data_IF_369485503272
#
_entry.id   IF_369485503272
#
_cell.length_a   1.000
_cell.length_b   1.000
_cell.length_c   1.000
_cell.angle_alpha   90.00
_cell.angle_beta   90.00
_cell.angle_gamma   90.00
#
_symmetry.space_group_name_H-M   'P 1'
#
loop_
_entity.id
_entity.type
_entity.pdbx_description
1 polymer ?
#
# COMPACT_ATOMS: atom_id res chain seq x y z
N UNK A 1 15.21 43.72 -95.75
CA UNK A 1 13.64 44.02 -95.92
C UNK A 1 13.45 42.30 -95.45
N UNK A 2 12.52 42.50 -94.25
CA UNK A 2 11.02 42.50 -93.93
C UNK A 2 10.94 43.14 -92.81
N UNK A 3 9.70 43.62 -93.19
CA UNK A 3 8.21 44.29 -92.72
C UNK A 3 8.72 44.15 -90.80
N UNK A 4 8.49 45.21 -89.79
CA UNK A 4 7.90 45.65 -88.85
C UNK A 4 6.35 45.03 -88.51
N UNK A 5 6.25 44.59 -87.26
CA UNK A 5 5.24 43.72 -86.62
C UNK A 5 5.05 44.98 -85.73
N UNK A 6 3.88 45.97 -85.53
CA UNK A 6 3.52 46.42 -83.93
C UNK A 6 2.61 45.85 -83.49
N UNK A 7 2.71 45.80 -82.27
CA UNK A 7 1.61 45.32 -81.17
C UNK A 7 1.14 46.26 -80.21
N UNK A 8 -0.11 46.24 -80.56
CA UNK A 8 -0.94 47.37 -79.76
C UNK A 8 -0.68 47.14 -78.42
N UNK A 9 -0.65 47.90 -77.63
CA UNK A 9 -0.31 47.22 -75.91
C UNK A 9 -1.87 46.91 -75.86
N UNK A 10 -2.38 46.15 -75.20
CA UNK A 10 -4.10 45.54 -74.68
C UNK A 10 -4.32 46.60 -73.27
N UNK A 11 -5.33 47.26 -73.12
CA UNK A 11 -5.37 47.90 -72.24
C UNK A 11 -6.37 47.27 -71.10
N UNK A 12 -5.22 47.45 -69.72
CA UNK A 12 -5.52 46.59 -68.20
C UNK A 12 -6.85 46.70 -68.37
N UNK A 13 -8.10 46.46 -68.16
CA UNK A 13 -9.22 46.47 -67.29
C UNK A 13 -8.93 46.27 -65.83
N UNK A 14 -9.39 47.55 -65.62
CA UNK A 14 -9.00 47.92 -63.83
C UNK A 14 -10.39 47.20 -63.23
N UNK A 15 -10.17 45.95 -62.58
CA UNK A 15 -11.20 45.23 -61.91
C UNK A 15 -11.83 45.67 -60.44
N UNK A 16 -12.38 46.38 -60.34
CA UNK A 16 -13.34 46.81 -59.47
C UNK A 16 -12.84 45.50 -57.94
N UNK A 17 -12.33 45.87 -56.84
CA UNK A 17 -12.06 45.28 -55.58
C UNK A 17 -13.87 45.64 -55.13
N UNK A 18 -13.84 44.63 -54.93
CA UNK A 18 -15.67 44.21 -53.74
C UNK A 18 -15.24 44.52 -53.07
N UNK A 19 -15.16 45.68 -52.27
CA UNK A 19 -15.05 45.88 -50.68
C UNK A 19 -16.37 45.02 -50.33
N UNK A 20 -16.21 43.72 -49.66
CA UNK A 20 -17.01 43.14 -48.30
C UNK A 20 -17.28 43.61 -47.01
N UNK A 21 -18.20 43.81 -46.88
CA UNK A 21 -18.55 44.74 -45.63
C UNK A 21 -18.07 43.68 -44.19
N UNK A 22 -16.53 43.57 -43.87
CA UNK A 22 -16.83 42.83 -42.69
C UNK A 22 -18.08 43.10 -41.49
N UNK A 23 -18.54 42.34 -41.36
CA UNK A 23 -19.39 42.18 -40.49
C UNK A 23 -18.83 42.34 -38.99
N UNK A 24 -18.83 42.90 -37.75
CA UNK A 24 -18.18 42.48 -36.94
C UNK A 24 -19.29 41.38 -36.09
N UNK A 25 -17.89 40.27 -35.86
CA UNK A 25 -18.50 38.76 -35.18
C UNK A 25 -18.91 39.55 -33.40
N UNK A 26 -20.10 39.42 -33.22
CA UNK A 26 -20.28 40.13 -32.20
C UNK A 26 -20.25 38.78 -31.22
N UNK A 27 -19.09 39.03 -30.49
CA UNK A 27 -18.69 37.24 -29.39
C UNK A 27 -19.85 37.50 -28.32
N UNK A 28 -20.47 36.68 -28.18
CA UNK A 28 -21.64 36.47 -27.24
C UNK A 28 -21.01 36.69 -25.67
N UNK A 29 -21.09 37.92 -25.26
CA UNK A 29 -20.61 37.65 -23.81
C UNK A 29 -21.51 37.26 -22.62
N UNK A 30 -21.01 36.56 -21.90
CA UNK A 30 -21.90 36.06 -20.82
C UNK A 30 -22.68 37.09 -20.23
N UNK A 31 -23.56 36.46 -19.59
CA UNK A 31 -24.57 37.14 -18.46
C UNK A 31 -24.14 36.82 -17.54
N UNK A 32 -24.42 38.37 -16.75
CA UNK A 32 -23.89 38.25 -15.03
C UNK A 32 -24.93 36.78 -14.06
N UNK A 33 -26.10 36.98 -14.54
CA UNK A 33 -26.83 35.80 -14.44
C UNK A 33 -27.10 34.57 -14.63
N UNK A 34 -25.93 34.57 -16.16
CA UNK A 34 -25.64 33.05 -16.17
C UNK A 34 -24.80 32.12 -15.63
N UNK A 35 -23.74 33.67 -14.84
CA UNK A 35 -22.38 32.80 -14.38
C UNK A 35 -23.14 32.87 -12.91
N UNK A 36 -23.89 33.36 -12.24
CA UNK A 36 -24.38 33.64 -11.10
C UNK A 36 -25.33 32.14 -11.24
N UNK A 37 -26.11 31.07 -12.09
CA UNK A 37 -26.71 30.41 -11.96
C UNK A 37 -25.72 28.93 -12.30
N UNK A 38 -24.80 29.48 -12.79
CA UNK A 38 -23.44 28.52 -12.84
C UNK A 38 -22.87 28.27 -11.43
N UNK A 39 -22.36 29.09 -11.08
CA UNK A 39 -21.54 28.88 -9.99
C UNK A 39 -22.59 28.42 -8.45
N UNK A 40 -23.69 28.67 -8.21
CA UNK A 40 -24.86 28.24 -7.74
C UNK A 40 -24.82 26.58 -8.19
N UNK A 41 -25.18 26.12 -8.92
CA UNK A 41 -24.77 24.48 -9.35
C UNK A 41 -23.83 23.84 -9.26
N UNK A 42 -22.46 24.72 -9.16
CA UNK A 42 -21.64 24.22 -9.11
C UNK A 42 -21.39 24.13 -7.57
N UNK A 43 -21.42 25.04 -7.16
CA UNK A 43 -22.06 25.16 -4.88
C UNK A 43 -22.70 24.21 -4.36
N UNK A 44 -23.98 23.90 -5.24
CA UNK A 44 -24.80 22.63 -5.05
C UNK A 44 -24.12 21.38 -5.38
N UNK A 45 -23.47 20.77 -5.99
CA UNK A 45 -22.82 19.76 -6.88
C UNK A 45 -21.56 19.43 -6.11
N UNK A 46 -20.91 20.28 -5.21
CA UNK A 46 -19.63 20.28 -4.59
C UNK A 46 -19.55 20.32 -3.13
N UNK A 47 -21.35 21.29 -2.48
CA UNK A 47 -21.84 20.65 -1.05
C UNK A 47 -22.55 18.86 -1.05
N UNK A 48 -22.84 18.22 -2.19
CA UNK A 48 -23.06 17.19 -2.12
C UNK A 48 -22.14 15.56 -2.24
N UNK A 49 -21.16 16.71 -3.18
CA UNK A 49 -19.79 15.37 -3.02
C UNK A 49 -18.97 15.38 -1.71
N UNK A 50 -18.69 16.67 -1.39
CA UNK A 50 -17.75 16.43 -0.11
C UNK A 50 -18.31 15.89 0.94
N UNK A 51 -19.87 15.38 1.33
CA UNK A 51 -20.62 14.80 2.32
C UNK A 51 -19.90 13.32 1.42
N UNK A 52 -20.04 12.45 0.92
CA UNK A 52 -19.63 11.11 0.23
C UNK A 52 -18.19 10.98 0.12
N UNK A 53 -17.21 12.02 0.34
CA UNK A 53 -16.23 11.36 -0.23
C UNK A 53 -15.87 10.92 1.62
N UNK A 54 -15.53 10.79 2.91
CA UNK A 54 -15.31 10.64 4.18
C UNK A 54 -15.57 9.44 4.15
N UNK A 55 -16.89 9.19 4.47
CA UNK A 55 -17.38 7.34 4.79
C UNK A 55 -15.98 6.25 3.81
N UNK A 56 -16.06 7.09 2.21
CA UNK A 56 -15.22 6.11 1.46
C UNK A 56 -14.26 5.57 1.58
N UNK A 57 -13.29 6.95 2.58
CA UNK A 57 -11.73 6.42 2.83
C UNK A 57 -11.96 5.56 3.82
N UNK A 58 -12.64 5.83 4.38
CA UNK A 58 -12.69 4.40 6.13
C UNK A 58 -12.89 3.36 5.42
N UNK A 59 -13.49 3.19 4.57
CA UNK A 59 -14.38 1.80 4.03
C UNK A 59 -13.10 1.18 3.02
N UNK A 60 -12.34 2.28 2.12
CA UNK A 60 -11.42 1.73 1.53
C UNK A 60 -10.28 1.12 2.47
N UNK A 61 -9.81 2.12 3.58
CA UNK A 61 -8.68 1.65 4.00
C UNK A 61 -9.29 0.17 4.89
N UNK A 62 -10.63 0.07 5.35
CA UNK A 62 -10.51 -1.46 5.82
C UNK A 62 -10.94 -2.62 4.92
N UNK A 63 -10.88 -2.00 3.59
CA UNK A 63 -11.39 -3.20 2.40
C UNK A 63 -9.73 -3.55 2.02
N UNK A 64 -9.03 -2.28 2.28
CA UNK A 64 -7.30 -2.85 1.83
C UNK A 64 -6.89 -3.66 2.85
N UNK A 65 -7.06 -3.39 4.16
CA UNK A 65 -6.75 -3.97 5.50
C UNK A 65 -7.12 -5.44 5.19
N UNK A 66 -8.41 -5.74 4.97
CA UNK A 66 -9.19 -7.08 4.78
C UNK A 66 -8.37 -8.24 3.80
N UNK A 67 -8.41 -7.49 2.41
CA UNK A 67 -7.53 -8.03 1.29
C UNK A 67 -6.01 -8.44 1.64
N UNK A 68 -5.66 -7.38 2.14
CA UNK A 68 -4.25 -7.89 2.73
C UNK A 68 -4.28 -8.73 3.89
N UNK A 69 -4.85 -9.09 5.30
CA UNK A 69 -5.20 -10.31 5.70
C UNK A 69 -5.35 -11.24 5.53
N UNK A 70 -6.41 -11.22 3.72
CA UNK A 70 -6.74 -12.47 3.23
C UNK A 70 -5.67 -13.36 2.79
N UNK A 71 -4.69 -12.36 1.78
CA UNK A 71 -3.21 -12.32 1.55
C UNK A 71 -2.09 -13.33 2.57
N UNK A 72 -2.68 -12.52 3.84
CA UNK A 72 -1.51 -13.33 4.80
C UNK A 72 -2.43 -14.95 5.24
N UNK A 73 -3.25 -14.78 5.46
CA UNK A 73 -4.20 -16.06 5.81
C UNK A 73 -3.85 -17.25 4.62
N UNK A 74 -3.83 -17.05 3.81
CA UNK A 74 -3.52 -18.03 2.38
C UNK A 74 -1.90 -18.71 2.02
N UNK A 75 -1.36 -17.41 3.07
CA UNK A 75 0.17 -18.18 3.16
C UNK A 75 0.49 -18.77 4.00
N UNK A 76 -0.26 -18.51 5.28
CA UNK A 76 -0.26 -19.05 6.65
C UNK A 76 -0.68 -20.52 6.23
N UNK A 77 -1.54 -20.20 5.73
CA UNK A 77 -2.55 -22.16 5.31
C UNK A 77 -1.25 -22.75 4.07
N UNK A 78 -0.90 -22.26 3.76
CA UNK A 78 0.42 -23.00 2.65
C UNK A 78 1.91 -23.55 3.56
N UNK A 79 2.22 -22.33 4.54
CA UNK A 79 2.92 -22.66 5.37
C UNK A 79 2.51 -24.10 6.44
N UNK A 80 1.49 -23.70 6.93
CA UNK A 80 1.36 -24.70 7.45
C UNK A 80 1.24 -26.34 6.83
N UNK A 81 0.77 -26.40 5.80
CA UNK A 81 0.48 -27.44 4.45
C UNK A 81 2.12 -28.01 4.18
N UNK A 82 2.95 -27.63 4.43
CA UNK A 82 4.14 -28.05 3.72
C UNK A 82 5.20 -28.25 5.36
N UNK A 83 4.67 -27.33 6.56
CA UNK A 83 5.72 -27.27 7.68
C UNK A 83 5.04 -28.40 8.81
N UNK A 84 3.90 -28.28 8.74
CA UNK A 84 2.70 -28.98 9.42
C UNK A 84 2.34 -28.64 10.71
N UNK A 85 2.71 -27.43 10.90
CA UNK A 85 2.52 -26.37 11.97
C UNK A 85 1.88 -25.11 11.40
N UNK A 86 1.64 -23.86 12.44
CA UNK A 86 1.73 -22.58 12.03
C UNK A 86 3.25 -21.77 12.64
N UNK A 87 3.40 -20.62 11.60
CA UNK A 87 4.81 -20.02 11.92
C UNK A 87 4.61 -19.94 13.63
N UNK A 88 6.04 -19.81 14.20
CA UNK A 88 6.00 -19.41 15.68
C UNK A 88 5.72 -18.33 15.78
N UNK A 89 5.25 -17.76 17.18
CA UNK A 89 5.19 -16.30 17.36
C UNK A 89 6.24 -15.47 18.77
N UNK A 90 6.39 -14.46 18.76
CA UNK A 90 6.66 -14.48 19.91
C UNK A 90 5.60 -14.14 21.30
N UNK A 91 6.15 -14.91 22.03
CA UNK A 91 5.02 -15.06 23.25
C UNK A 91 5.47 -13.76 23.77
N UNK A 92 6.01 -12.96 24.44
CA UNK A 92 6.34 -11.37 24.64
C UNK A 92 5.51 -10.48 23.96
N UNK A 93 5.85 -10.43 22.49
CA UNK A 93 4.95 -8.83 22.14
C UNK A 93 4.27 -9.70 20.89
N UNK A 94 3.09 -9.62 20.46
CA UNK A 94 2.40 -9.81 18.86
C UNK A 94 2.48 -9.04 18.09
N UNK A 95 3.25 -8.02 18.57
CA UNK A 95 3.54 -6.34 17.67
C UNK A 95 5.04 -7.12 16.80
N UNK A 96 6.17 -7.45 17.91
CA UNK A 96 7.29 -7.59 17.18
C UNK A 96 7.16 -9.63 16.61
N UNK A 97 6.97 -9.67 15.58
CA UNK A 97 6.96 -10.42 15.75
C UNK A 97 7.63 -11.25 14.35
N UNK A 98 7.97 -13.00 14.26
CA UNK A 98 8.98 -13.21 13.04
C UNK A 98 8.42 -13.94 11.88
N UNK A 99 6.97 -13.02 11.26
CA UNK A 99 6.45 -14.00 10.23
C UNK A 99 6.90 -13.34 9.08
N UNK A 100 7.26 -12.17 8.92
CA UNK A 100 8.24 -12.07 7.98
C UNK A 100 9.45 -12.46 7.54
N UNK A 101 10.21 -13.11 8.26
CA UNK A 101 11.10 -13.88 8.18
C UNK A 101 10.49 -15.72 7.73
N UNK A 102 9.47 -16.42 8.52
CA UNK A 102 8.68 -17.24 8.60
C UNK A 102 8.38 -17.38 7.17
N UNK A 103 7.76 -16.41 6.69
CA UNK A 103 6.97 -16.42 5.20
C UNK A 103 7.98 -16.08 3.98
N UNK A 104 8.71 -15.33 4.21
CA UNK A 104 9.57 -15.30 3.09
C UNK A 104 10.57 -16.38 2.73
N UNK A 105 10.88 -17.38 3.95
CA UNK A 105 12.14 -18.19 3.77
C UNK A 105 13.22 -17.42 4.45
N UNK A 106 14.38 -18.03 5.04
CA UNK A 106 15.33 -18.04 5.52
C UNK A 106 16.43 -19.29 5.53
N UNK A 107 17.94 -18.35 4.85
CA UNK A 107 18.89 -19.49 4.81
C UNK A 107 19.79 -19.12 6.39
N UNK A 108 20.44 -20.01 6.49
CA UNK A 108 21.27 -20.12 7.90
C UNK A 108 23.29 -20.07 7.31
N UNK A 109 23.39 -18.99 8.26
CA UNK A 109 25.20 -18.71 7.55
C UNK A 109 25.82 -19.46 8.85
N UNK A 110 26.49 -20.52 8.86
CA UNK A 110 27.28 -21.11 10.16
C UNK A 110 28.74 -20.88 10.52
N UNK A 111 29.26 -19.91 9.38
CA UNK A 111 30.29 -19.17 9.69
C UNK A 111 29.98 -17.71 10.53
N UNK A 112 29.01 -17.25 9.89
CA UNK A 112 29.29 -15.75 10.36
C UNK A 112 27.58 -15.73 11.41
N UNK A 113 27.24 -16.68 11.85
CA UNK A 113 26.23 -16.85 12.63
C UNK A 113 24.92 -16.04 11.97
N UNK A 114 24.21 -15.99 11.24
CA UNK A 114 23.68 -15.16 10.44
C UNK A 114 22.38 -15.68 10.03
N UNK A 115 21.17 -15.32 9.88
CA UNK A 115 20.15 -16.10 8.99
C UNK A 115 19.64 -14.95 8.12
N UNK A 116 19.83 -15.30 7.03
CA UNK A 116 19.73 -14.23 5.62
C UNK A 116 18.07 -14.47 5.28
N UNK A 117 17.36 -14.01 4.80
CA UNK A 117 16.20 -13.55 3.59
C UNK A 117 16.88 -14.72 2.50
N UNK A 118 15.29 -15.48 2.06
CA UNK A 118 16.41 -16.14 0.61
C UNK A 118 16.04 -14.98 -1.01
N UNK A 119 15.67 -13.91 -0.40
CA UNK A 119 15.55 -12.27 -1.19
C UNK A 119 16.97 -11.83 -0.73
N UNK A 120 17.42 -12.41 -0.28
CA UNK A 120 19.00 -11.32 0.18
C UNK A 120 18.67 -9.90 0.92
N UNK A 121 17.10 -9.86 1.41
CA UNK A 121 16.96 -8.12 1.83
C UNK A 121 17.27 -7.86 3.26
N UNK A 122 17.96 -8.61 4.28
CA UNK A 122 17.91 -8.59 5.63
C UNK A 122 18.46 -9.82 6.42
N UNK A 123 19.42 -9.32 6.95
CA UNK A 123 19.63 -11.00 8.13
C UNK A 123 19.73 -10.31 9.51
N UNK A 124 19.62 -10.75 10.26
CA UNK A 124 19.79 -10.94 11.70
C UNK A 124 20.89 -12.41 12.40
N UNK A 125 21.65 -11.57 12.83
CA UNK A 125 22.37 -12.40 14.00
C UNK A 125 21.27 -13.22 14.53
N UNK A 126 22.10 -14.93 14.95
CA UNK A 126 21.26 -15.86 15.63
C UNK A 126 21.62 -15.69 17.04
N UNK A 127 22.67 -14.81 17.80
CA UNK A 127 22.60 -14.07 19.37
C UNK A 127 21.61 -13.21 19.41
N UNK A 128 20.84 -12.81 18.67
CA UNK A 128 19.91 -11.40 18.57
C UNK A 128 18.05 -12.21 18.63
N UNK A 129 18.30 -13.50 18.10
CA UNK A 129 16.70 -13.68 17.44
C UNK A 129 15.96 -13.79 19.15
N UNK A 130 16.94 -14.61 20.17
CA UNK A 130 15.99 -14.75 21.68
C UNK A 130 15.50 -13.19 22.14
N UNK A 131 16.23 -12.24 22.12
CA UNK A 131 16.27 -11.13 23.01
C UNK A 131 14.61 -10.29 21.86
N UNK A 132 14.70 -10.90 20.52
CA UNK A 132 14.31 -9.61 19.60
C UNK A 132 12.77 -10.61 19.27
N UNK A 133 12.78 -11.94 19.28
CA UNK A 133 11.63 -12.52 18.70
C UNK A 133 10.62 -14.09 20.01
N UNK A 134 12.07 -13.97 20.96
CA UNK A 134 11.57 -14.97 21.87
C UNK A 134 11.70 -16.12 21.43
N UNK A 135 12.82 -16.30 20.41
CA UNK A 135 12.89 -17.83 19.42
C UNK A 135 14.53 -18.04 19.21
N UNK A 136 14.69 -18.93 18.53
CA UNK A 136 16.44 -19.48 18.88
C UNK A 136 16.55 -19.68 17.08
N UNK A 137 15.49 -19.81 16.44
CA UNK A 137 15.79 -19.94 14.91
C UNK A 137 14.72 -19.88 14.42
N UNK A 138 14.36 -19.95 13.11
CA UNK A 138 13.19 -20.05 12.35
C UNK A 138 13.16 -21.43 11.45
N UNK A 139 11.38 -21.55 11.69
CA UNK A 139 11.55 -23.19 11.22
C UNK A 139 11.27 -23.42 9.57
N UNK A 140 11.50 -22.14 8.88
CA UNK A 140 11.30 -22.23 7.68
C UNK A 140 12.80 -21.19 7.28
N UNK A 141 13.82 -22.36 7.30
CA UNK A 141 15.04 -22.13 7.75
C UNK A 141 16.18 -23.75 6.58
N UNK A 142 16.55 -23.39 5.61
CA UNK A 142 17.53 -24.16 5.24
C UNK A 142 18.78 -23.63 5.84
N UNK A 143 19.68 -25.13 6.52
CA UNK A 143 20.47 -24.41 7.46
C UNK A 143 21.76 -25.11 7.20
N UNK A 144 21.71 -26.19 6.38
CA UNK A 144 22.51 -26.97 5.79
C UNK A 144 22.25 -27.43 4.49
N UNK A 145 23.41 -27.97 3.92
CA UNK A 145 23.31 -29.21 2.31
C UNK A 145 21.79 -30.07 2.94
N UNK A 146 21.60 -30.12 2.15
CA UNK A 146 20.58 -31.56 2.26
C UNK A 146 19.27 -31.43 2.66
N UNK A 147 19.31 -30.20 3.61
CA UNK A 147 17.93 -29.89 4.52
C UNK A 147 16.62 -29.47 3.05
N UNK A 148 15.55 -29.63 3.35
CA UNK A 148 14.38 -28.81 2.63
C UNK A 148 14.66 -27.60 2.47
N UNK A 149 14.23 -26.83 1.10
CA UNK A 149 14.57 -25.70 1.11
C UNK A 149 13.95 -25.10 1.57
N UNK A 150 14.51 -23.36 2.03
CA UNK A 150 13.36 -23.06 2.93
C UNK A 150 12.42 -22.03 1.25
N UNK A 151 11.24 -22.04 1.81
CA UNK A 151 10.59 -21.48 0.59
C UNK A 151 9.76 -20.06 1.00
N UNK A 152 9.15 -19.24 -0.13
CA UNK A 152 8.96 -18.02 0.44
C UNK A 152 6.99 -18.80 0.25
N UNK A 153 6.25 -18.35 0.97
CA UNK A 153 4.63 -18.17 0.77
C UNK A 153 4.09 -16.88 0.84
N UNK A 154 4.90 -16.12 0.59
CA UNK A 154 4.27 -14.00 0.30
C UNK A 154 5.81 -13.87 -0.50
N UNK A 155 5.09 -14.12 -1.95
CA UNK A 155 6.58 -13.10 -2.78
C UNK A 155 5.86 -12.14 -2.95
N UNK A 156 4.60 -11.77 -2.89
CA UNK A 156 4.22 -10.16 -4.18
C UNK A 156 4.02 -9.35 -2.98
N UNK A 157 5.00 -9.30 -2.23
CA UNK A 157 4.74 -8.25 -0.99
C UNK A 157 5.83 -6.97 -1.81
N UNK A 158 4.61 -5.66 -1.38
CA UNK A 158 4.44 -4.43 -1.36
C UNK A 158 5.76 -3.61 -1.04
N UNK A 159 6.52 -2.83 -1.25
CA UNK A 159 7.81 -2.15 -0.21
C UNK A 159 6.87 -1.34 0.79
N UNK A 160 5.45 -1.12 0.56
CA UNK A 160 4.60 -0.54 1.97
C UNK A 160 4.00 -0.95 3.30
N UNK A 161 4.48 -2.51 2.98
CA UNK A 161 3.92 -4.15 3.53
C UNK A 161 4.94 -4.40 4.44
N UNK A 162 6.32 -3.85 4.02
CA UNK A 162 7.43 -4.19 4.80
C UNK A 162 8.00 -2.95 5.71
N UNK A 163 8.08 -3.19 7.17
CA UNK A 163 8.51 -2.07 7.87
C UNK A 163 10.06 -2.57 8.82
N UNK A 164 10.93 -1.88 8.39
CA UNK A 164 12.29 -1.95 9.23
C UNK A 164 12.49 -1.32 10.39
N UNK A 165 12.95 -2.11 11.49
CA UNK A 165 12.84 -1.55 13.26
C UNK A 165 14.21 -1.95 13.48
N UNK A 166 14.77 -1.06 14.53
CA UNK A 166 15.03 -1.25 15.75
C UNK A 166 14.39 -1.76 17.00
N UNK A 167 14.66 -2.75 17.17
CA UNK A 167 14.42 -4.07 18.51
C UNK A 167 15.44 -4.30 19.20
N UNK A 168 15.72 -4.14 20.33
CA UNK A 168 16.85 -4.69 21.46
C UNK A 168 18.00 -4.50 20.36
N UNK A 169 18.82 -3.28 19.58
CA UNK A 169 20.13 -3.06 19.16
C UNK A 169 20.27 -3.55 17.95
N UNK A 170 19.29 -5.00 17.55
CA UNK A 170 19.15 -5.54 16.19
C UNK A 170 17.96 -4.67 15.16
N UNK A 171 18.73 -4.89 14.21
CA UNK A 171 17.64 -4.10 13.09
C UNK A 171 16.68 -5.17 11.85
N UNK A 172 15.44 -5.51 12.11
CA UNK A 172 14.65 -6.48 11.85
C UNK A 172 13.92 -5.31 10.65
N UNK A 173 13.11 -6.26 10.12
CA UNK A 173 11.81 -6.39 8.92
C UNK A 173 10.91 -7.04 9.54
N UNK A 174 9.71 -6.16 10.08
CA UNK A 174 7.96 -7.10 10.16
C UNK A 174 7.27 -7.23 9.01
N UNK A 175 6.10 -7.63 8.93
CA UNK A 175 4.88 -7.46 8.09
C UNK A 175 4.01 -6.36 8.93
N UNK A 176 3.85 -4.86 7.87
CA UNK A 176 3.05 -4.18 8.57
C UNK A 176 2.09 -4.06 6.88
N UNK A 177 0.68 -3.26 7.87
CA UNK A 177 -0.19 -2.71 6.78
C UNK A 177 0.19 -1.86 5.72
N UNK A 178 -0.30 -1.70 4.97
CA UNK A 178 -0.47 -0.49 3.85
C UNK A 178 -0.67 0.64 4.87
N UNK A 179 -2.41 0.55 5.29
CA UNK A 179 -2.84 1.15 6.07
C UNK A 179 -1.76 1.89 7.46
N UNK A 180 -1.27 2.75 7.61
CA UNK A 180 -0.12 2.85 8.40
C UNK A 180 -1.24 3.92 10.20
N UNK A 181 0.03 3.81 10.77
CA UNK A 181 -0.87 4.67 11.86
C UNK A 181 -0.68 5.93 12.26
N UNK A 182 -1.51 6.85 12.75
CA UNK A 182 -1.54 8.33 12.47
C UNK A 182 -0.76 8.86 13.24
N UNK A 183 -0.15 9.65 13.03
CA UNK A 183 1.04 10.48 13.86
C UNK A 183 0.42 11.08 15.33
N UNK A 184 -0.88 11.53 15.15
CA UNK A 184 -1.41 12.22 16.33
C UNK A 184 -2.21 11.53 17.07
N UNK A 185 -2.14 10.16 16.51
CA UNK A 185 -2.64 8.70 18.11
C UNK A 185 -1.69 8.42 19.13
N UNK A 186 -1.80 8.43 19.88
CA UNK A 186 -0.46 7.84 20.85
C UNK A 186 -1.44 6.48 22.16
N UNK A 187 -0.63 5.91 22.00
CA UNK A 187 0.13 5.23 21.94
C UNK A 187 0.33 4.88 20.96
N UNK A 188 1.64 5.12 19.84
CA UNK A 188 1.92 4.29 18.53
C UNK A 188 2.00 2.48 18.69
N UNK A 189 1.84 1.61 18.11
CA UNK A 189 2.22 0.40 17.89
C UNK A 189 3.70 0.01 18.29
N UNK A 190 4.29 0.89 17.57
CA UNK A 190 5.87 0.91 17.90
C UNK A 190 6.51 1.92 18.16
N UNK A 191 7.01 2.56 19.36
CA UNK A 191 7.32 3.60 19.71
C UNK A 191 8.21 4.45 18.81
N UNK A 192 9.50 3.51 18.19
CA UNK A 192 10.45 3.93 17.55
C UNK A 192 10.09 4.63 16.13
N UNK A 193 8.95 4.28 15.76
CA UNK A 193 8.39 4.09 14.31
C UNK A 193 6.97 4.52 14.84
N UNK A 194 6.46 6.19 14.89
CA UNK A 194 5.02 5.70 15.19
C UNK A 194 3.88 5.88 14.39
N UNK A 195 4.43 5.65 13.01
CA UNK A 195 3.52 6.00 12.28
C UNK A 195 2.85 4.28 11.18
N UNK A 196 3.82 3.40 11.78
CA UNK A 196 3.85 2.08 11.03
C UNK A 196 2.80 1.58 11.47
N UNK A 197 2.08 0.59 10.92
CA UNK A 197 1.01 -0.37 11.89
C UNK A 197 1.56 -1.56 11.55
N UNK A 198 2.89 -2.56 12.56
CA UNK A 198 2.71 -4.18 12.06
C UNK A 198 1.55 -4.81 12.28
N UNK A 199 1.41 -5.75 11.66
CA UNK A 199 0.36 -6.72 12.09
C UNK A 199 0.71 -7.92 13.35
N UNK A 200 0.03 -7.93 14.13
CA UNK A 200 -0.52 -8.65 15.43
C UNK A 200 -0.42 -10.10 15.34
N UNK A 201 0.37 -10.73 15.56
CA UNK A 201 0.24 -12.23 15.69
C UNK A 201 0.27 -13.43 17.04
N UNK A 202 -0.41 -14.32 16.94
CA UNK A 202 -0.24 -14.75 18.39
C UNK A 202 -0.40 -16.49 17.86
N UNK A 203 0.42 -17.53 17.56
CA UNK A 203 -0.08 -19.35 17.71
C UNK A 203 0.36 -20.02 18.76
N UNK A 204 1.26 -19.51 19.67
CA UNK A 204 1.38 -20.25 21.11
C UNK A 204 0.13 -20.49 21.83
N UNK A 205 -0.78 -19.42 22.15
CA UNK A 205 -2.14 -19.26 22.55
C UNK A 205 -2.80 -18.26 21.93
N UNK A 206 -3.24 -18.99 21.07
CA UNK A 206 -4.76 -17.75 20.38
C UNK A 206 -5.72 -17.36 21.21
N UNK A 207 -6.21 -16.81 22.02
CA UNK A 207 -7.63 -16.84 22.62
C UNK A 207 -9.10 -16.35 21.60
N UNK A 208 -8.81 -16.10 20.22
CA UNK A 208 -9.96 -16.18 19.26
C UNK A 208 -10.33 -17.48 18.19
N UNK A 209 -9.46 -17.84 18.37
CA UNK A 209 -9.04 -19.04 17.12
C UNK A 209 -8.26 -20.30 17.77
N UNK A 210 -8.59 -20.64 19.03
CA UNK A 210 -8.32 -21.92 19.82
C UNK A 210 -7.64 -23.03 19.00
N UNK A 211 -6.40 -23.57 18.70
CA UNK A 211 -6.11 -24.42 17.96
C UNK A 211 -5.58 -23.85 16.50
N UNK A 212 -5.85 -22.76 16.37
CA UNK A 212 -5.12 -22.50 15.23
C UNK A 212 -4.14 -21.05 15.19
N UNK A 213 -4.55 -19.97 15.04
CA UNK A 213 -3.66 -18.19 14.91
C UNK A 213 -4.55 -17.34 15.20
N UNK A 214 -4.08 -15.80 15.53
CA UNK A 214 -4.92 -15.10 16.24
C UNK A 214 -3.95 -13.94 14.73
N UNK A 215 -4.47 -13.61 14.01
CA UNK A 215 -3.92 -12.81 13.38
C UNK A 215 -5.00 -11.38 12.88
N UNK A 216 -4.05 -10.05 13.51
CA UNK A 216 -4.73 -8.75 13.34
C UNK A 216 -4.17 -7.70 13.16
N UNK A 217 -5.11 -6.54 12.73
CA UNK A 217 -4.37 -5.22 12.72
C UNK A 217 -5.05 -3.95 13.45
N UNK A 218 -5.02 -3.34 14.15
CA UNK A 218 -5.71 -2.17 14.57
C UNK A 218 -5.87 -1.01 13.49
N UNK A 219 -6.66 -0.31 12.99
CA UNK A 219 -6.75 0.92 12.47
C UNK A 219 -7.19 1.73 13.50
N UNK A 220 -6.23 2.88 13.46
CA UNK A 220 -7.17 4.20 13.94
C UNK A 220 -7.56 5.48 13.04
N UNK A 221 -8.95 5.15 13.14
CA UNK A 221 -9.58 6.29 11.88
C UNK A 221 -10.09 7.41 12.28
N UNK A 222 -10.33 8.49 12.49
CA UNK A 222 -11.13 9.61 13.06
C UNK A 222 -11.83 9.44 14.55
N UNK A 223 -10.96 8.74 15.61
CA UNK A 223 -10.56 8.80 16.86
C UNK A 223 -11.37 7.07 17.51
N UNK A 224 -11.62 6.64 15.99
CA UNK A 224 -12.42 5.21 16.53
C UNK A 224 -10.86 4.24 16.37
N UNK A 225 -11.12 3.32 17.19
CA UNK A 225 -9.95 1.98 16.49
C UNK A 225 -11.10 0.89 15.94
N UNK A 226 -10.58 0.33 14.75
CA UNK A 226 -11.26 -0.23 13.60
C UNK A 226 -10.32 -1.36 13.62
N UNK A 227 -10.60 -2.87 14.23
CA UNK A 227 -9.96 -3.97 14.62
C UNK A 227 -10.29 -4.56 13.11
N UNK A 228 -9.44 -5.51 12.32
CA UNK A 228 -9.54 -6.21 11.32
C UNK A 228 -8.85 -7.42 11.72
N UNK A 229 -9.43 -8.29 11.80
CA UNK A 229 -8.59 -9.80 12.26
C UNK A 229 -9.36 -10.75 11.61
N UNK A 230 -8.64 -11.94 11.92
CA UNK A 230 -8.80 -13.43 11.00
C UNK A 230 -10.01 -14.20 11.95
N UNK A 231 -10.64 -14.07 13.22
CA UNK A 231 -11.20 -14.45 13.56
C UNK A 231 -12.87 -13.72 13.39
N UNK A 232 -13.43 -12.16 13.19
CA UNK A 232 -14.12 -11.76 12.44
C UNK A 232 -14.39 -11.15 10.90
N UNK A 233 -15.28 -12.07 10.59
CA UNK A 233 -16.19 -10.78 9.18
C UNK A 233 -15.75 -9.60 8.87
N UNK A 234 -16.50 -8.93 10.04
CA UNK A 234 -16.72 -7.66 9.82
C UNK A 234 -15.49 -6.66 10.61
N UNK A 235 -15.13 -5.52 10.06
CA UNK A 235 -14.19 -4.70 11.33
C UNK A 235 -15.25 -4.22 12.12
N UNK A 236 -14.29 -4.75 13.40
CA UNK A 236 -14.83 -4.81 15.06
C UNK A 236 -14.28 -2.93 15.62
N UNK A 237 -15.49 -2.25 16.02
CA UNK A 237 -14.84 -0.98 16.51
C UNK A 237 -14.95 -0.82 17.78
N UNK A 238 -14.08 0.20 18.16
CA UNK A 238 -13.84 0.05 20.30
C UNK A 238 -13.24 1.76 20.10
#
# INVERSE_FOLDING_TARGET
MPAGFRLHPISARQVDAVNHPHLPRTRPAFTLIEVLVVIAIIGVLAALTLGVLVPMKVKQQISVTQAELAQMQAAMERYKSTTGVYPPDNPGDPVINQLYYELTGTTYDPVNKVFKTLDGSTSINAADLSATFGVTGFVNCAMKDGDPPARSYLSDLRPNQIGTFTVNGATVKLLVGSVGWPANISPPPVSAQPEINPWRYVSSKPTNNIGSYDLWMDLAIRGKTYRISNWSRNAQIF
#
